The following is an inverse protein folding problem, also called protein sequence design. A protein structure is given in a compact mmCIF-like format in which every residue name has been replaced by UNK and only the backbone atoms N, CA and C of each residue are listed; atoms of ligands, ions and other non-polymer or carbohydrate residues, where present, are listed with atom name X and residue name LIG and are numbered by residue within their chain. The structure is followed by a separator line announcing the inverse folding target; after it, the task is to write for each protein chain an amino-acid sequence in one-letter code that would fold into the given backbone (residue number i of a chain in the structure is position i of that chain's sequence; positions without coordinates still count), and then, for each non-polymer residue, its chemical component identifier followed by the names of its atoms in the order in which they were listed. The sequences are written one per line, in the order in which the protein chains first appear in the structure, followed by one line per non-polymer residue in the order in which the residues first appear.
data_IF_654753891727
#
_entry.id   IF_654753891727
#
_cell.length_a   1.000
_cell.length_b   1.000
_cell.length_c   1.000
_cell.angle_alpha   90.00
_cell.angle_beta   90.00
_cell.angle_gamma   90.00
#
_symmetry.space_group_name_H-M   'P 1'
#
loop_
_entity.id
_entity.type
_entity.pdbx_description
1 polymer ?
#
# COMPACT_ATOMS: atom_id res chain seq x y z
N UNK A 1 42.40 -17.78 -27.51
CA UNK A 1 41.78 -16.94 -26.84
C UNK A 1 41.50 -16.40 -28.53
N UNK A 2 40.65 -16.83 -29.60
CA UNK A 2 40.40 -16.01 -30.86
C UNK A 2 39.05 -15.90 -30.68
N UNK A 3 38.29 -14.84 -31.01
CA UNK A 3 36.99 -14.86 -31.22
C UNK A 3 36.23 -14.88 -32.56
N UNK A 4 35.10 -15.66 -31.87
CA UNK A 4 34.46 -15.85 -33.09
C UNK A 4 33.46 -15.18 -33.29
N UNK A 5 33.99 -14.18 -34.77
CA UNK A 5 33.25 -13.19 -34.96
C UNK A 5 31.59 -13.54 -35.27
N UNK A 6 30.63 -13.15 -34.60
CA UNK A 6 29.23 -13.03 -35.07
C UNK A 6 29.25 -12.36 -36.75
N UNK A 7 29.22 -12.80 -37.41
CA UNK A 7 29.26 -12.38 -38.83
C UNK A 7 28.09 -13.25 -39.23
N UNK A 8 27.19 -11.84 -40.04
CA UNK A 8 26.00 -11.94 -41.36
C UNK A 8 24.60 -12.56 -40.26
N UNK A 9 24.00 -12.43 -39.70
CA UNK A 9 22.28 -12.20 -39.93
C UNK A 9 21.57 -11.83 -40.89
N UNK A 10 22.30 -11.23 -42.31
CA UNK A 10 21.86 -10.43 -43.13
C UNK A 10 22.05 -11.09 -44.88
N UNK A 11 21.87 -12.41 -44.70
CA UNK A 11 21.95 -13.40 -45.91
C UNK A 11 20.80 -14.09 -46.21
N UNK A 12 20.05 -13.62 -46.73
CA UNK A 12 18.56 -14.24 -47.43
C UNK A 12 17.43 -14.98 -46.61
N UNK A 13 16.12 -15.10 -47.22
CA UNK A 13 14.71 -15.64 -46.95
C UNK A 13 15.39 -17.66 -45.68
N UNK A 14 16.57 -17.87 -46.58
CA UNK A 14 17.41 -18.93 -45.38
C UNK A 14 17.95 -18.85 -44.30
N UNK A 15 18.57 -17.94 -43.69
CA UNK A 15 18.33 -17.85 -42.21
C UNK A 15 17.18 -17.38 -41.62
N UNK A 16 15.78 -16.79 -41.82
CA UNK A 16 14.68 -16.63 -40.92
C UNK A 16 13.98 -17.95 -41.25
N UNK A 17 14.54 -18.92 -42.52
CA UNK A 17 13.88 -20.39 -42.62
C UNK A 17 14.52 -21.27 -41.79
N UNK A 18 15.78 -21.56 -41.65
CA UNK A 18 16.26 -22.21 -40.49
C UNK A 18 15.89 -21.63 -38.95
N UNK A 19 16.09 -20.33 -38.82
CA UNK A 19 15.41 -19.49 -37.62
C UNK A 19 13.64 -20.77 -37.33
N UNK A 20 13.19 -20.41 -38.05
CA UNK A 20 11.92 -20.68 -37.79
C UNK A 20 11.42 -22.28 -38.07
N UNK A 21 12.87 -23.15 -38.50
CA UNK A 21 12.56 -24.95 -38.51
C UNK A 21 12.95 -24.99 -37.08
N UNK A 22 14.07 -24.22 -36.55
CA UNK A 22 14.70 -23.89 -35.36
C UNK A 22 13.55 -23.90 -33.92
N UNK A 23 12.86 -22.68 -34.50
CA UNK A 23 11.97 -22.43 -33.52
C UNK A 23 10.39 -23.52 -33.50
N UNK A 24 10.41 -24.23 -34.21
CA UNK A 24 9.15 -25.31 -34.82
C UNK A 24 9.82 -26.30 -33.84
N UNK A 25 11.16 -26.73 -34.60
CA UNK A 25 11.17 -28.20 -33.81
C UNK A 25 11.68 -28.13 -32.13
N UNK A 26 12.02 -26.73 -32.11
CA UNK A 26 11.99 -26.78 -30.05
C UNK A 26 10.39 -26.23 -30.09
N UNK A 27 9.40 -26.03 -30.12
CA UNK A 27 8.54 -26.28 -29.92
C UNK A 27 8.00 -27.82 -30.18
N UNK A 28 8.33 -28.32 -30.94
CA UNK A 28 7.63 -29.93 -31.24
C UNK A 28 8.49 -30.54 -29.78
N UNK A 29 9.64 -30.35 -29.82
CA UNK A 29 10.32 -31.07 -28.86
C UNK A 29 9.49 -30.99 -27.14
N UNK A 30 9.79 -28.93 -27.02
CA UNK A 30 8.70 -28.52 -25.84
C UNK A 30 7.49 -29.47 -25.93
N UNK A 31 6.70 -29.61 -26.70
CA UNK A 31 5.04 -30.73 -26.92
C UNK A 31 5.49 -31.86 -26.44
N UNK A 32 6.66 -32.43 -26.92
CA UNK A 32 7.14 -33.97 -26.80
C UNK A 32 7.34 -33.93 -25.41
N UNK A 33 8.02 -33.16 -24.74
CA UNK A 33 8.20 -33.28 -23.22
C UNK A 33 7.03 -32.96 -22.24
N UNK A 34 5.92 -32.70 -23.18
CA UNK A 34 4.60 -32.23 -22.37
C UNK A 34 5.10 -30.79 -21.52
N UNK A 35 5.70 -29.69 -21.93
CA UNK A 35 5.98 -28.67 -21.26
C UNK A 35 4.97 -27.66 -21.96
N UNK A 36 4.47 -27.38 -22.89
CA UNK A 36 3.35 -27.41 -23.90
C UNK A 36 2.56 -26.57 -22.73
N UNK A 37 1.80 -27.18 -21.81
CA UNK A 37 0.74 -27.19 -21.07
C UNK A 37 1.64 -26.17 -19.74
N UNK A 38 2.06 -26.31 -19.67
CA UNK A 38 3.20 -25.74 -18.76
C UNK A 38 3.20 -24.12 -18.85
N UNK A 39 4.05 -24.12 -20.16
CA UNK A 39 4.28 -22.31 -20.78
C UNK A 39 3.30 -21.98 -21.01
N UNK A 40 2.11 -22.67 -21.32
CA UNK A 40 0.69 -22.11 -21.98
C UNK A 40 0.24 -21.39 -20.55
N UNK A 41 0.10 -21.97 -19.47
CA UNK A 41 -0.09 -21.72 -17.98
C UNK A 41 -0.01 -20.40 -17.48
N UNK A 42 1.60 -20.92 -17.92
CA UNK A 42 2.51 -19.37 -17.50
C UNK A 42 2.37 -17.95 -17.88
N UNK A 43 2.18 -18.18 -19.49
CA UNK A 43 1.92 -17.26 -20.17
C UNK A 43 0.69 -16.89 -20.15
N UNK A 44 -0.51 -17.75 -19.65
CA UNK A 44 -1.96 -17.28 -18.97
C UNK A 44 -1.70 -16.31 -17.67
N UNK A 45 -1.08 -16.96 -16.93
CA UNK A 45 -1.38 -15.77 -15.39
C UNK A 45 -0.42 -15.08 -15.05
N UNK A 46 1.09 -14.83 -15.57
CA UNK A 46 1.81 -13.86 -15.37
C UNK A 46 1.27 -12.28 -15.70
N UNK A 47 0.24 -12.22 -17.01
CA UNK A 47 -0.37 -11.22 -17.02
C UNK A 47 -1.29 -10.85 -16.27
N UNK A 48 -2.21 -11.99 -15.51
CA UNK A 48 -2.93 -11.53 -14.40
C UNK A 48 -2.21 -11.21 -13.14
N UNK A 49 -1.49 -11.63 -13.08
CA UNK A 49 -0.19 -11.24 -11.70
C UNK A 49 0.14 -9.80 -11.76
N UNK A 50 0.72 -9.68 -12.87
CA UNK A 50 1.10 -8.02 -13.55
C UNK A 50 -0.59 -6.76 -13.29
N UNK A 51 -1.72 -7.37 -13.76
CA UNK A 51 -2.50 -6.51 -13.72
C UNK A 51 -2.85 -6.10 -11.97
N UNK A 52 -2.68 -7.33 -11.56
CA UNK A 52 -3.45 -7.08 -9.84
C UNK A 52 -2.10 -6.29 -9.06
N UNK A 53 -0.56 -6.87 -9.39
CA UNK A 53 0.28 -5.71 -8.93
C UNK A 53 -0.50 -4.21 -9.11
N UNK A 54 -0.50 -3.84 -10.83
CA UNK A 54 -0.92 -2.56 -11.25
C UNK A 54 -2.19 -1.97 -10.15
N UNK A 55 -2.92 -2.81 -9.88
CA UNK A 55 -4.27 -2.28 -9.21
C UNK A 55 -4.09 -2.30 -7.77
N UNK A 56 -2.97 -3.10 -7.01
CA UNK A 56 -2.13 -2.60 -5.73
C UNK A 56 -2.13 -1.37 -6.27
N UNK A 57 -0.93 -1.02 -7.24
CA UNK A 57 -0.31 0.16 -7.24
C UNK A 57 -0.79 1.61 -7.30
N UNK A 58 -2.19 1.57 -8.09
CA UNK A 58 -3.42 2.08 -8.15
C UNK A 58 -4.22 2.99 -6.81
N UNK A 59 -4.41 1.48 -6.36
CA UNK A 59 -5.06 1.91 -4.63
C UNK A 59 -4.35 2.19 -3.56
N UNK A 60 -3.04 1.88 -4.04
CA UNK A 60 -1.57 2.59 -2.76
C UNK A 60 -1.88 4.18 -3.45
N UNK A 61 -1.72 4.50 -3.99
CA UNK A 61 -1.40 5.89 -4.24
C UNK A 61 -2.87 6.83 -4.03
N UNK A 62 -4.07 6.06 -4.24
CA UNK A 62 -5.16 6.66 -4.32
C UNK A 62 -4.93 6.91 -2.77
N UNK A 63 -4.71 5.95 -1.90
CA UNK A 63 -4.90 6.04 -0.58
C UNK A 63 -4.46 7.51 0.06
N UNK A 64 -3.20 7.24 -0.63
CA UNK A 64 -1.89 8.22 -0.26
C UNK A 64 -2.22 9.59 -0.44
N UNK A 65 -3.22 10.01 -1.55
CA UNK A 65 -3.98 10.67 -1.46
C UNK A 65 -4.61 11.76 -0.87
N UNK A 66 -5.71 10.51 -0.53
CA UNK A 66 -6.86 10.87 0.32
C UNK A 66 -6.23 11.18 1.65
N UNK A 67 -5.43 10.35 2.13
CA UNK A 67 -4.72 10.72 3.44
C UNK A 67 -3.99 11.94 3.60
N UNK A 68 -3.16 12.77 2.38
CA UNK A 68 -2.24 14.10 2.05
C UNK A 68 -3.39 15.37 2.11
N UNK A 69 -4.51 14.56 1.31
CA UNK A 69 -6.01 15.38 1.22
C UNK A 69 -6.65 15.93 2.33
N UNK A 70 -6.58 14.89 3.78
CA UNK A 70 -7.35 14.96 4.60
C UNK A 70 -5.84 16.02 5.40
N UNK A 71 -4.84 15.47 6.01
CA UNK A 71 -3.69 16.36 6.45
C UNK A 71 -3.51 17.47 6.15
N UNK A 72 -3.97 18.09 4.76
CA UNK A 72 -3.47 18.90 4.51
C UNK A 72 -4.93 19.88 4.54
N UNK A 73 -6.22 19.19 4.46
CA UNK A 73 -7.57 20.36 4.85
C UNK A 73 -7.46 20.42 6.15
N UNK A 74 -6.69 19.70 7.70
CA UNK A 74 -7.25 19.86 8.73
C UNK A 74 -5.66 20.48 9.27
N UNK A 75 -4.77 20.59 8.81
CA UNK A 75 -3.55 21.23 9.57
C UNK A 75 -3.41 22.60 9.73
N UNK A 76 -4.65 23.25 8.42
CA UNK A 76 -4.58 24.98 9.28
C UNK A 76 -5.68 25.21 9.81
N UNK A 77 -6.39 24.39 10.65
CA UNK A 77 -7.61 24.25 11.29
C UNK A 77 -6.86 24.27 12.60
N UNK A 78 -6.10 23.47 12.62
CA UNK A 78 -5.39 23.25 13.96
C UNK A 78 -3.62 24.53 14.36
N UNK A 79 -3.74 24.81 13.50
CA UNK A 79 -2.55 25.82 13.62
C UNK A 79 -3.06 26.86 14.02
N UNK A 80 -4.61 27.66 13.58
CA UNK A 80 -5.84 28.30 13.57
C UNK A 80 -6.12 28.15 15.58
N UNK A 81 -6.55 27.35 15.75
CA UNK A 81 -7.03 26.73 17.23
C UNK A 81 -5.70 26.83 18.18
N UNK A 82 -4.47 26.72 17.67
CA UNK A 82 -3.62 26.51 18.80
C UNK A 82 -3.44 28.25 18.62
N UNK A 83 -3.20 29.14 17.81
CA UNK A 83 -2.71 29.98 18.04
C UNK A 83 -3.98 31.19 18.73
N UNK A 84 -4.83 30.78 18.24
CA UNK A 84 -5.96 31.58 19.38
C UNK A 84 -6.37 31.32 20.96
N UNK A 85 -5.59 29.70 21.05
CA UNK A 85 -5.71 29.22 22.31
C UNK A 85 -4.49 30.21 23.19
N UNK A 86 -3.10 30.23 22.47
CA UNK A 86 -1.91 31.23 23.20
C UNK A 86 -2.24 32.20 23.40
N UNK A 87 -2.92 33.54 22.04
CA UNK A 87 -3.65 34.58 22.28
C UNK A 87 -4.54 34.49 23.35
N UNK A 88 -5.11 33.62 23.74
CA UNK A 88 -6.07 34.07 24.82
C UNK A 88 -5.15 33.76 26.21
N UNK A 89 -4.65 32.73 26.06
CA UNK A 89 -3.30 32.55 27.44
C UNK A 89 -2.99 33.79 28.08
N UNK A 90 -2.14 34.49 26.73
CA UNK A 90 -0.84 35.51 27.22
C UNK A 90 -1.96 36.53 27.41
N UNK A 91 -3.40 36.88 27.25
CA UNK A 91 -4.35 37.66 27.54
C UNK A 91 -4.94 37.88 28.73
N UNK A 92 -5.19 36.25 29.64
CA UNK A 92 -5.44 35.60 30.25
C UNK A 92 -4.21 35.85 31.47
N UNK A 93 -3.10 36.14 30.87
CA UNK A 93 -1.77 36.45 32.10
C UNK A 93 -1.06 37.79 32.41
N UNK A 94 -1.78 38.15 31.07
CA UNK A 94 -1.78 39.83 31.29
C UNK A 94 -2.66 40.21 32.04
N UNK A 95 -4.20 40.17 32.37
CA UNK A 95 -5.46 40.17 33.32
C UNK A 95 -4.53 39.96 34.22
N UNK A 96 -4.30 38.65 35.03
CA UNK A 96 -3.83 38.30 36.13
C UNK A 96 -2.74 38.79 37.22
N UNK A 97 -2.15 39.82 35.93
CA UNK A 97 -0.51 40.55 36.83
C UNK A 97 -1.35 41.46 37.34
N UNK A 98 -2.47 42.13 36.53
CA UNK A 98 -2.71 43.61 37.43
C UNK A 98 -3.80 43.58 38.81
N UNK A 99 -3.29 44.29 39.81
CA UNK A 99 -3.38 44.19 41.08
C UNK A 99 -4.55 44.35 41.50
N UNK A 100 -5.49 45.40 40.42
CA UNK A 100 -6.64 45.76 41.00
C UNK A 100 -7.52 45.03 39.69
N UNK A 101 -8.51 44.30 39.29
CA UNK A 101 -9.03 44.41 38.20
C UNK A 101 -10.94 44.32 38.65
N UNK A 102 -11.19 45.24 37.32
CA UNK A 102 -12.67 45.41 37.76
C UNK A 102 -13.63 43.87 37.51
N UNK A 103 -14.28 44.11 38.01
CA UNK A 103 -15.46 42.98 38.12
C UNK A 103 -16.18 42.80 36.90
N UNK A 104 -16.04 43.67 35.91
CA UNK A 104 -17.05 43.75 34.49
C UNK A 104 -15.36 43.19 33.83
N UNK A 105 -14.09 43.84 33.56
CA UNK A 105 -13.33 43.24 32.77
C UNK A 105 -13.43 41.47 33.10
N UNK A 106 -13.11 41.01 34.93
CA UNK A 106 -12.96 39.38 34.59
C UNK A 106 -14.61 39.02 34.43
N UNK A 107 -15.91 39.25 34.48
CA UNK A 107 -16.58 38.69 33.48
C UNK A 107 -16.56 38.73 32.66
N UNK A 108 -16.00 39.78 31.38
CA UNK A 108 -15.72 39.75 30.45
C UNK A 108 -14.89 38.64 29.21
N UNK A 109 -13.39 38.73 30.59
CA UNK A 109 -12.27 38.05 30.03
C UNK A 109 -13.03 36.03 30.44
N UNK A 110 -13.86 36.05 31.70
CA UNK A 110 -14.30 34.86 32.01
C UNK A 110 -15.46 34.00 30.41
N UNK A 111 -16.31 34.98 29.85
CA UNK A 111 -17.53 35.48 28.87
C UNK A 111 -16.21 34.89 27.73
N UNK A 112 -15.18 35.12 27.39
CA UNK A 112 -14.23 34.92 26.08
C UNK A 112 -13.90 33.77 26.13
N UNK A 113 -13.06 33.68 27.39
CA UNK A 113 -12.80 32.37 27.77
C UNK A 113 -13.33 31.02 27.58
N UNK A 114 -14.35 31.32 28.43
CA UNK A 114 -15.44 30.46 28.05
C UNK A 114 -16.08 29.81 26.69
N UNK A 115 -15.96 30.70 25.51
CA UNK A 115 -16.38 31.07 24.20
C UNK A 115 -15.25 30.03 23.18
N UNK A 116 -14.04 30.68 23.78
CA UNK A 116 -12.68 30.48 23.33
C UNK A 116 -12.55 28.68 23.05
N UNK A 117 -12.90 28.36 24.56
CA UNK A 117 -12.95 27.03 25.05
C UNK A 117 -14.30 25.88 24.68
N UNK A 118 -15.04 26.29 24.22
CA UNK A 118 -16.11 25.92 23.20
C UNK A 118 -15.75 25.77 22.10
N UNK A 119 -15.00 26.42 21.44
CA UNK A 119 -14.84 26.57 19.59
C UNK A 119 -14.08 25.97 19.88
N UNK A 120 -12.72 25.78 20.74
CA UNK A 120 -11.60 24.83 20.81
C UNK A 120 -12.16 23.13 20.76
N UNK A 121 -13.18 22.86 21.76
CA UNK A 121 -14.02 21.75 22.10
C UNK A 121 -14.51 21.06 20.43
N UNK A 122 -15.46 22.23 19.91
CA UNK A 122 -15.65 21.80 18.20
C UNK A 122 -14.85 21.42 17.53
N UNK A 123 -13.36 22.28 17.48
CA UNK A 123 -12.07 21.69 16.79
C UNK A 123 -11.90 20.24 16.54
N UNK A 124 -11.73 20.07 18.35
CA UNK A 124 -11.38 18.76 18.48
C UNK A 124 -12.20 17.80 18.25
N UNK A 125 -13.67 17.96 17.96
CA UNK A 125 -14.61 17.01 17.37
C UNK A 125 -14.08 16.95 15.89
N UNK A 126 -14.09 18.05 15.01
CA UNK A 126 -13.05 17.89 13.52
C UNK A 126 -11.88 17.09 13.68
N UNK A 127 -11.32 17.27 14.06
CA UNK A 127 -9.97 17.04 14.41
C UNK A 127 -10.08 15.35 14.58
N UNK A 128 -10.95 14.95 15.18
CA UNK A 128 -10.92 13.39 15.60
C UNK A 128 -11.73 12.85 14.26
N UNK A 129 -12.80 13.76 13.52
CA UNK A 129 -13.38 13.21 12.30
C UNK A 129 -12.21 12.85 11.31
N UNK A 130 -11.70 13.90 11.29
CA UNK A 130 -10.48 13.67 10.05
C UNK A 130 -9.95 12.60 10.55
N UNK A 131 -9.56 12.02 11.84
CA UNK A 131 -8.68 10.91 11.92
C UNK A 131 -9.17 9.50 11.74
N UNK A 132 -10.74 9.93 11.96
CA UNK A 132 -11.45 8.59 11.30
C UNK A 132 -11.61 8.54 9.90
N UNK A 133 -11.34 9.75 9.20
CA UNK A 133 -11.20 9.77 7.90
C UNK A 133 -10.48 9.01 7.25
N UNK A 134 -9.13 9.15 8.04
CA UNK A 134 -7.82 8.66 7.74
C UNK A 134 -7.57 7.27 7.68
N UNK A 135 -8.05 7.20 8.95
CA UNK A 135 -8.49 5.89 9.42
C UNK A 135 -8.92 4.46 8.66
N UNK A 136 -10.14 5.24 8.07
CA UNK A 136 -11.18 4.20 6.95
C UNK A 136 -10.24 4.40 5.53
N UNK A 137 -9.26 5.79 5.19
CA UNK A 137 -8.81 5.76 4.16
C UNK A 137 -7.39 4.43 3.95
N UNK A 138 -7.02 3.62 5.36
CA UNK A 138 -6.37 2.61 5.36
C UNK A 138 -6.92 1.03 4.73
N UNK A 139 -8.01 1.03 4.25
CA UNK A 139 -8.76 0.08 4.32
C UNK A 139 -8.34 -1.13 2.41
N UNK A 140 -7.70 0.20 1.95
CA UNK A 140 -6.06 -0.41 0.90
C UNK A 140 -5.24 -1.37 1.28
N UNK A 141 -5.27 -1.40 2.26
CA UNK A 141 -3.79 -2.56 3.14
C UNK A 141 -4.73 -3.89 2.88
N UNK A 142 -5.54 -3.74 3.68
CA UNK A 142 -6.30 -5.32 3.54
C UNK A 142 -6.54 -6.04 2.38
N UNK A 143 -7.26 -4.81 1.58
CA UNK A 143 -7.44 -5.34 0.13
C UNK A 143 -5.73 -5.19 -0.93
N UNK A 144 -4.92 -5.00 -0.18
CA UNK A 144 -3.82 -4.82 -1.14
C UNK A 144 -3.06 -6.17 -0.66
N UNK A 145 -3.07 -6.18 0.52
CA UNK A 145 -2.84 -8.07 1.23
C UNK A 145 -3.02 -8.64 0.38
N UNK A 146 -4.62 -8.82 0.44
CA UNK A 146 -5.29 -10.28 -0.33
C UNK A 146 -5.14 -10.28 -1.65
N UNK A 147 -4.75 -9.12 -2.24
CA UNK A 147 -4.20 -9.40 -3.93
C UNK A 147 -2.62 -9.71 -3.83
N UNK A 148 -1.66 -9.25 -3.20
CA UNK A 148 -0.51 -9.31 -2.91
C UNK A 148 -0.02 -10.54 -2.69
N UNK A 149 -0.69 -11.77 -2.13
CA UNK A 149 -1.04 -12.86 -1.19
C UNK A 149 -1.50 -13.70 -2.76
N UNK A 150 -2.19 -13.51 -3.56
CA UNK A 150 -2.67 -13.97 -4.57
C UNK A 150 -2.08 -14.22 -5.82
N UNK A 151 -1.10 -12.91 -5.85
CA UNK A 151 0.12 -12.48 -6.64
C UNK A 151 1.34 -13.41 -6.31
N UNK A 152 1.45 -13.42 -4.61
CA UNK A 152 3.04 -14.28 -4.84
C UNK A 152 2.31 -15.69 -5.09
N UNK A 153 1.21 -16.53 -4.50
CA UNK A 153 0.73 -17.78 -5.24
C UNK A 153 0.84 -18.05 -6.56
N UNK A 154 0.31 -16.97 -7.74
CA UNK A 154 1.09 -17.38 -8.68
C UNK A 154 2.25 -17.09 -9.41
N UNK A 155 3.14 -16.41 -8.60
CA UNK A 155 4.58 -16.66 -8.66
C UNK A 155 5.04 -17.86 -8.13
N UNK A 156 5.03 -18.42 -7.18
CA UNK A 156 5.21 -19.82 -6.74
C UNK A 156 4.98 -20.65 -7.88
N UNK A 157 3.43 -20.80 -7.65
CA UNK A 157 3.24 -21.69 -8.80
C UNK A 157 4.24 -22.09 -10.27
N UNK A 158 4.23 -20.35 -10.53
CA UNK A 158 5.36 -20.10 -11.79
C UNK A 158 7.06 -20.82 -11.39
N UNK A 159 6.98 -20.37 -10.92
CA UNK A 159 8.26 -20.96 -10.19
C UNK A 159 8.30 -22.36 -10.08
N UNK A 160 7.60 -23.13 -9.50
CA UNK A 160 7.46 -24.89 -9.50
C UNK A 160 7.34 -25.45 -10.36
N UNK A 161 6.49 -24.59 -11.90
CA UNK A 161 6.54 -24.87 -13.38
C UNK A 161 7.95 -25.10 -13.96
N UNK A 162 8.57 -23.46 -13.74
CA UNK A 162 9.71 -23.76 -14.37
C UNK A 162 10.98 -24.26 -13.65
N UNK A 163 11.12 -24.74 -12.73
CA UNK A 163 11.96 -25.49 -11.78
C UNK A 163 11.46 -27.19 -11.98
N UNK A 164 10.16 -27.57 -12.18
CA UNK A 164 10.21 -29.03 -13.01
C UNK A 164 10.73 -28.70 -14.18
N UNK A 165 10.27 -28.31 -15.35
CA UNK A 165 11.07 -28.05 -16.51
C UNK A 165 12.19 -27.85 -16.59
N UNK A 166 13.21 -26.92 -15.87
CA UNK A 166 14.75 -27.33 -15.45
C UNK A 166 15.39 -28.86 -15.13
N UNK A 167 14.75 -29.16 -14.11
CA UNK A 167 15.35 -30.46 -13.70
C UNK A 167 14.84 -31.71 -14.43
N UNK A 168 13.58 -31.63 -15.70
CA UNK A 168 13.67 -33.00 -16.19
C UNK A 168 14.65 -32.90 -17.55
N UNK A 169 14.42 -31.37 -17.76
CA UNK A 169 15.96 -31.12 -19.18
C UNK A 169 17.03 -31.13 -18.60
N UNK A 170 17.15 -31.11 -17.18
CA UNK A 170 18.81 -31.63 -16.64
C UNK A 170 19.16 -33.33 -16.23
N UNK A 171 17.75 -34.39 -16.40
CA UNK A 171 17.34 -35.47 -15.46
C UNK A 171 17.67 -35.92 -14.21
N UNK A 172 17.63 -34.77 -13.56
CA UNK A 172 17.32 -34.66 -12.42
C UNK A 172 15.80 -34.68 -12.12
N UNK A 173 15.76 -35.38 -10.41
CA UNK A 173 14.29 -35.44 -9.70
C UNK A 173 14.06 -33.92 -9.08
N UNK A 174 13.14 -33.09 -9.11
CA UNK A 174 12.70 -31.90 -8.66
C UNK A 174 12.48 -31.92 -6.63
N UNK A 175 13.14 -31.42 -6.42
CA UNK A 175 12.88 -31.30 -4.61
C UNK A 175 11.53 -30.46 -4.54
N UNK A 176 10.33 -31.06 -3.76
CA UNK A 176 9.22 -30.19 -3.74
C UNK A 176 9.85 -29.46 -3.04
N UNK A 177 9.71 -27.81 -3.32
CA UNK A 177 10.11 -26.88 -2.25
C UNK A 177 8.61 -26.68 -1.07
N UNK A 178 8.95 -26.77 -0.35
CA UNK A 178 8.63 -26.65 1.07
C UNK A 178 7.47 -25.44 1.43
N UNK A 179 6.27 -25.56 0.72
CA UNK A 179 5.63 -24.24 1.42
C UNK A 179 4.95 -23.67 2.66
N UNK A 180 5.61 -24.74 3.46
CA UNK A 180 5.68 -24.53 5.21
C UNK A 180 6.42 -22.88 5.54
N UNK A 181 5.57 -21.59 5.83
CA UNK A 181 5.22 -20.46 5.90
C UNK A 181 6.15 -19.62 5.35
N UNK A 182 4.94 -18.86 4.30
CA UNK A 182 5.32 -17.64 3.88
C UNK A 182 4.91 -17.12 4.56
N UNK A 183 5.80 -16.49 5.72
CA UNK A 183 6.26 -15.97 6.95
C UNK A 183 6.30 -14.42 6.70
N UNK A 184 6.07 -13.91 5.68
CA UNK A 184 5.88 -12.68 6.07
C UNK A 184 5.59 -12.17 7.54
N UNK A 185 6.27 -10.93 8.09
CA UNK A 185 6.11 -10.90 9.69
C UNK A 185 4.64 -11.11 9.61
N UNK A 186 4.26 -12.02 10.38
CA UNK A 186 3.15 -12.03 10.69
C UNK A 186 2.71 -10.93 12.06
N UNK A 187 1.89 -9.91 11.32
CA UNK A 187 1.66 -8.97 12.27
C UNK A 187 0.19 -9.78 12.66
N UNK A 188 0.33 -9.88 13.89
CA UNK A 188 -0.97 -10.75 14.59
C UNK A 188 -2.14 -10.22 13.89
N UNK A 189 -3.39 -11.04 13.53
CA UNK A 189 -4.39 -10.84 12.83
C UNK A 189 -5.44 -9.52 13.61
N UNK A 190 -4.61 -8.10 13.63
CA UNK A 190 -5.69 -7.53 13.76
C UNK A 190 -6.03 -7.05 11.40
N UNK A 191 -6.84 -7.47 11.52
CA UNK A 191 -7.70 -7.43 10.66
C UNK A 191 -8.71 -6.36 11.49
N UNK A 192 -8.13 -4.78 11.04
CA UNK A 192 -9.25 -3.82 11.74
C UNK A 192 -10.52 -3.85 11.26
N UNK A 193 -11.06 -5.15 12.44
CA UNK A 193 -12.46 -5.31 12.65
C UNK A 193 -13.15 -4.09 12.81
N UNK A 194 -14.27 -3.95 12.14
CA UNK A 194 -15.13 -2.14 12.47
C UNK A 194 -15.32 -2.11 13.82
N UNK A 195 -15.32 -3.23 14.55
CA UNK A 195 -15.70 -2.96 16.27
C UNK A 195 -14.14 -2.56 16.82
N UNK A 196 -12.85 -2.86 16.03
CA UNK A 196 -11.84 -1.97 16.68
C UNK A 196 -11.29 -0.88 16.22
N UNK A 197 -12.22 -0.39 15.18
CA UNK A 197 -12.51 1.31 14.72
C UNK A 197 -13.08 1.87 15.93
N UNK A 198 -14.48 1.31 16.34
CA UNK A 198 -15.36 1.94 17.25
C UNK A 198 -14.30 2.41 18.91
N UNK A 199 -14.00 0.85 19.20
CA UNK A 199 -12.80 0.91 20.38
C UNK A 199 -12.00 2.34 20.30
N UNK A 200 -11.41 2.00 19.57
CA UNK A 200 -10.06 3.50 19.48
C UNK A 200 -11.18 4.49 19.31
N UNK A 201 -11.90 4.57 18.54
CA UNK A 201 -13.23 6.06 18.69
C UNK A 201 -13.69 6.31 20.35
N UNK A 202 -14.05 5.29 20.98
CA UNK A 202 -14.47 5.54 22.75
C UNK A 202 -12.81 6.03 23.05
N UNK A 203 -12.05 5.49 23.00
CA UNK A 203 -10.81 5.75 23.54
C UNK A 203 -10.34 6.99 23.37
N UNK A 204 -10.29 7.68 22.59
CA UNK A 204 -10.26 9.07 21.89
C UNK A 204 -10.92 10.29 22.33
N UNK A 205 -12.46 9.65 23.40
CA UNK A 205 -13.01 10.46 23.96
C UNK A 205 -14.23 10.83 23.23
N UNK A 206 -14.98 10.09 22.14
CA UNK A 206 -16.32 9.89 21.67
C UNK A 206 -16.91 9.42 23.28
#
# INVERSE_FOLDING_TARGET
MECTTVSNLSDGPDALDQLDALVRQLGTTLAELGWDAALHQLVDELPDARDRLAYVGRMTEDAANKVLNLVDAAQPVCHTAAAEAEALAERLDGLSAHAELGVGEARAALAEAAAALRHQGEMKHAQASVLTDIMMAQDFQDLSGQVIKKVVLIISHAEQQLQQLLAQSEGQAVAPLDTGKLAGPQVPDKAVDQEGVDDLLASLGF
#
